data_IF_531410830901
#
_entry.id   IF_531410830901
#
_cell.length_a   1.000
_cell.length_b   1.000
_cell.length_c   1.000
_cell.angle_alpha   90.00
_cell.angle_beta   90.00
_cell.angle_gamma   90.00
#
_symmetry.space_group_name_H-M   'P 1'
#
loop_
_entity.id
_entity.type
_entity.pdbx_description
1 polymer ?
#
# COMPACT_ATOMS: atom_id res chain seq x y z
N UNK A 1 5.42 -11.14 -0.98
CA UNK A 1 6.39 -10.00 -1.39
C UNK A 1 7.49 -11.54 -1.60
N UNK A 2 8.10 -11.40 -2.61
CA UNK A 2 9.55 -12.42 -2.93
C UNK A 2 10.86 -11.72 -3.35
N UNK A 3 10.74 -10.53 -3.22
CA UNK A 3 11.78 -9.35 -3.61
C UNK A 3 11.76 -8.03 -2.78
N UNK A 4 12.69 -8.20 -2.30
CA UNK A 4 12.98 -6.34 -1.36
C UNK A 4 14.19 -5.71 -2.39
N UNK A 5 14.11 -4.01 -3.00
CA UNK A 5 14.77 -3.91 -3.76
C UNK A 5 15.83 -2.27 -2.65
N UNK A 6 17.03 -2.83 -2.79
CA UNK A 6 17.98 -2.27 -1.94
C UNK A 6 18.88 -0.97 -2.26
N UNK A 7 18.83 -0.13 -1.73
CA UNK A 7 19.69 1.47 -2.70
C UNK A 7 20.85 1.25 -2.20
N UNK A 8 22.38 1.67 -2.82
CA UNK A 8 23.58 1.60 -2.31
C UNK A 8 24.34 2.65 -3.09
N UNK A 9 24.73 3.56 -1.81
CA UNK A 9 25.48 4.83 -2.12
C UNK A 9 26.90 4.35 -1.74
N UNK A 10 27.68 4.91 -2.56
CA UNK A 10 28.72 5.12 -2.59
C UNK A 10 29.48 4.99 -1.16
N UNK A 11 29.61 6.44 -0.71
CA UNK A 11 29.80 7.03 0.51
C UNK A 11 29.66 7.97 1.20
N UNK A 12 28.44 7.50 2.12
CA UNK A 12 27.12 8.61 2.77
C UNK A 12 28.25 9.03 3.76
N UNK A 13 28.92 9.79 3.94
CA UNK A 13 29.71 9.77 5.10
C UNK A 13 30.85 11.35 4.82
N UNK A 14 30.74 11.88 5.90
CA UNK A 14 32.16 12.89 5.85
C UNK A 14 33.09 12.33 6.05
N UNK A 15 34.37 13.26 5.65
CA UNK A 15 35.73 12.72 5.75
C UNK A 15 36.07 12.30 7.57
N UNK A 16 35.43 12.71 8.56
CA UNK A 16 34.83 12.51 9.99
C UNK A 16 34.10 11.25 10.24
N UNK A 17 33.17 10.82 9.64
CA UNK A 17 32.52 9.44 9.66
C UNK A 17 31.28 9.99 10.15
N UNK A 18 30.85 11.47 9.72
CA UNK A 18 29.08 11.69 10.02
C UNK A 18 28.18 11.52 9.14
N UNK A 19 27.64 10.15 9.13
CA UNK A 19 26.26 9.88 8.32
C UNK A 19 25.69 11.06 7.37
N UNK A 20 24.97 10.86 6.04
CA UNK A 20 24.22 11.55 5.41
C UNK A 20 22.67 11.73 5.80
N UNK A 21 22.41 10.19 6.00
CA UNK A 21 20.92 10.56 6.24
C UNK A 21 20.14 9.29 6.08
N UNK A 22 18.97 9.09 5.83
CA UNK A 22 18.23 8.21 4.72
C UNK A 22 18.74 6.99 4.63
N UNK A 23 19.24 6.40 6.33
CA UNK A 23 19.47 5.00 6.71
C UNK A 23 21.55 5.10 6.10
N UNK A 24 21.91 5.97 5.82
CA UNK A 24 23.38 5.82 5.62
C UNK A 24 24.05 4.65 4.50
N UNK A 25 23.28 4.51 3.41
CA UNK A 25 23.16 3.02 2.93
C UNK A 25 24.17 3.09 1.73
N UNK A 26 25.23 2.66 2.49
CA UNK A 26 26.52 2.39 1.66
C UNK A 26 26.41 0.57 1.10
N UNK A 27 27.51 0.12 0.33
CA UNK A 27 27.51 -1.53 0.29
C UNK A 27 27.49 -2.42 1.09
N UNK A 28 28.30 -2.12 2.73
CA UNK A 28 28.01 -2.85 4.08
C UNK A 28 26.97 -2.77 4.47
N UNK A 29 26.03 -2.03 5.06
CA UNK A 29 24.75 -1.45 5.29
C UNK A 29 24.13 -2.44 4.40
N UNK A 30 24.18 -2.01 2.98
CA UNK A 30 23.00 -2.63 2.06
C UNK A 30 23.33 -4.10 2.24
N UNK A 31 24.35 -5.00 2.13
CA UNK A 31 24.79 -6.03 2.39
C UNK A 31 24.54 -6.81 3.73
N UNK A 32 24.10 -6.21 4.69
CA UNK A 32 23.71 -6.23 5.95
C UNK A 32 21.97 -6.58 5.82
N UNK A 33 21.25 -5.44 5.09
CA UNK A 33 19.81 -5.91 4.75
C UNK A 33 19.96 -6.98 3.99
N UNK A 34 20.63 -7.12 3.00
CA UNK A 34 20.58 -7.95 1.93
C UNK A 34 20.40 -9.50 2.55
N UNK A 35 21.47 -10.30 3.00
CA UNK A 35 21.72 -10.79 4.19
C UNK A 35 20.52 -11.52 5.01
N UNK A 36 19.63 -10.49 5.53
CA UNK A 36 18.46 -10.78 6.01
C UNK A 36 17.70 -11.10 5.25
N UNK A 37 16.70 -10.39 4.33
CA UNK A 37 16.16 -10.50 3.05
C UNK A 37 16.21 -12.26 2.78
N UNK A 38 17.65 -12.61 2.07
CA UNK A 38 17.78 -13.83 1.94
C UNK A 38 17.60 -14.89 2.85
N UNK A 39 17.84 -14.84 4.06
CA UNK A 39 17.59 -15.74 5.06
C UNK A 39 15.99 -15.49 5.46
N UNK A 40 15.02 -14.52 5.14
CA UNK A 40 13.59 -14.47 5.29
C UNK A 40 12.71 -15.40 3.68
N UNK A 41 13.74 -16.06 3.11
CA UNK A 41 13.45 -16.66 1.69
C UNK A 41 12.90 -15.66 0.44
N UNK A 42 13.84 -14.32 0.99
CA UNK A 42 13.59 -12.95 -0.41
C UNK A 42 14.90 -13.27 -1.32
N UNK A 43 14.55 -12.63 -2.34
CA UNK A 43 15.59 -12.35 -3.08
C UNK A 43 16.11 -10.84 -3.27
N UNK A 44 16.99 -10.48 -3.59
CA UNK A 44 17.23 -9.00 -3.48
C UNK A 44 17.33 -8.55 -5.11
N UNK A 45 16.76 -7.08 -4.90
CA UNK A 45 17.52 -6.51 -6.30
C UNK A 45 18.47 -5.17 -5.56
N UNK A 46 19.44 -5.58 -6.30
CA UNK A 46 20.51 -3.93 -5.36
C UNK A 46 20.76 -2.79 -6.59
N UNK A 47 20.20 -2.30 -5.68
CA UNK A 47 19.79 -0.43 -7.09
C UNK A 47 21.15 0.08 -6.73
N UNK A 48 22.33 0.46 -7.56
CA UNK A 48 23.39 1.24 -7.39
C UNK A 48 22.66 2.98 -8.01
N UNK A 49 22.89 3.39 -7.08
CA UNK A 49 23.20 4.96 -6.91
C UNK A 49 23.51 5.57 -7.90
N UNK A 50 25.25 5.40 -7.69
CA UNK A 50 26.11 5.54 -8.22
C UNK A 50 26.62 6.92 -7.69
N UNK A 51 25.98 7.59 -6.83
CA UNK A 51 25.96 8.95 -5.57
C UNK A 51 26.52 8.60 -4.25
N UNK A 52 26.48 9.70 -3.80
CA UNK A 52 26.98 9.14 -2.63
C UNK A 52 25.89 9.41 -1.63
N UNK A 53 24.63 9.90 -2.15
CA UNK A 53 23.53 10.14 -1.43
C UNK A 53 22.03 10.11 -2.67
N UNK A 54 21.09 10.46 -2.09
CA UNK A 54 20.00 10.33 -2.84
C UNK A 54 20.25 11.00 -4.65
N UNK A 55 19.77 10.05 -5.06
CA UNK A 55 20.42 9.76 -6.81
C UNK A 55 18.73 9.90 -7.21
N UNK A 56 18.16 10.90 -8.11
CA UNK A 56 17.34 11.14 -8.42
C UNK A 56 17.15 12.11 -10.09
N UNK A 57 15.68 12.42 -10.92
CA UNK A 57 16.22 12.86 -11.83
C UNK A 57 16.56 14.16 -11.95
N UNK A 58 16.19 14.84 -10.75
CA UNK A 58 17.12 16.29 -11.00
C UNK A 58 18.69 16.05 -10.13
N UNK A 59 19.04 15.34 -9.71
CA UNK A 59 19.92 14.79 -8.63
C UNK A 59 20.94 13.57 -9.11
N UNK A 60 22.33 13.79 -10.01
CA UNK A 60 22.61 12.15 -10.79
C UNK A 60 24.11 12.93 -9.94
N UNK A 61 24.30 13.19 -8.97
CA UNK A 61 25.73 13.79 -8.93
C UNK A 61 26.81 12.75 -9.07
N UNK A 62 27.76 12.98 -9.18
CA UNK A 62 28.88 12.36 -9.53
C UNK A 62 29.50 11.78 -7.47
N UNK A 63 30.07 10.96 -7.16
CA UNK A 63 30.90 10.68 -5.64
C UNK A 63 31.35 11.33 -5.51
N UNK A 64 31.90 11.68 -4.62
CA UNK A 64 33.52 12.52 -3.93
C UNK A 64 34.63 11.98 -4.58
N UNK A 65 34.83 10.50 -4.40
CA UNK A 65 35.99 10.01 -5.00
C UNK A 65 36.00 9.92 -6.40
N UNK A 66 35.05 10.23 -7.67
CA UNK A 66 35.23 10.27 -8.69
C UNK A 66 35.22 11.80 -9.30
N UNK A 67 34.92 12.16 -8.20
CA UNK A 67 35.46 13.84 -8.99
C UNK A 67 36.87 14.76 -9.43
N UNK A 68 37.56 13.77 -9.29
CA UNK A 68 38.82 14.65 -10.24
C UNK A 68 38.44 13.72 -12.09
N UNK A 69 37.30 13.12 -12.14
CA UNK A 69 37.38 13.15 -13.47
C UNK A 69 35.77 13.18 -14.05
N UNK A 70 35.30 14.05 -13.43
CA UNK A 70 33.66 14.38 -13.33
C UNK A 70 33.47 14.91 -15.03
N UNK A 71 32.41 13.81 -15.66
CA UNK A 71 31.95 14.34 -17.19
C UNK A 71 32.95 13.70 -17.99
N UNK A 72 33.86 12.86 -17.37
CA UNK A 72 34.55 11.68 -18.54
C UNK A 72 34.02 10.61 -18.48
N UNK A 73 32.98 10.40 -19.18
CA UNK A 73 31.90 8.89 -19.78
C UNK A 73 32.98 7.73 -19.46
N UNK A 74 34.12 7.69 -19.71
CA UNK A 74 34.81 6.68 -20.27
C UNK A 74 35.87 6.30 -18.40
N UNK A 75 36.38 7.03 -18.09
CA UNK A 75 36.17 7.07 -16.80
C UNK A 75 35.19 6.29 -15.77
N UNK A 76 34.11 7.50 -16.06
CA UNK A 76 33.45 6.88 -15.54
C UNK A 76 32.69 5.36 -15.42
N UNK A 77 32.85 5.20 -16.91
CA UNK A 77 32.03 3.66 -17.18
C UNK A 77 33.42 2.67 -16.61
N UNK A 78 34.62 2.79 -16.72
CA UNK A 78 35.67 1.99 -16.39
C UNK A 78 35.46 1.85 -14.41
N UNK A 79 35.48 2.89 -13.93
CA UNK A 79 34.83 2.98 -12.33
C UNK A 79 33.86 2.27 -11.84
N UNK A 80 32.42 2.41 -12.66
CA UNK A 80 31.16 2.38 -12.55
C UNK A 80 31.58 0.48 -12.63
N UNK A 81 31.98 -0.17 -13.73
CA UNK A 81 32.73 -1.51 -13.29
C UNK A 81 33.13 -2.08 -12.92
N UNK A 82 34.15 -1.49 -11.89
CA UNK A 82 35.01 -1.71 -10.51
C UNK A 82 34.46 -1.82 -9.52
N UNK A 83 33.34 -0.68 -9.06
CA UNK A 83 33.10 -0.73 -7.94
C UNK A 83 31.55 -1.88 -7.64
N UNK A 84 30.87 -1.89 -9.35
CA UNK A 84 29.85 -2.95 -9.25
C UNK A 84 30.23 -3.98 -9.12
N UNK A 85 31.45 -4.57 -9.87
CA UNK A 85 31.82 -5.72 -9.58
C UNK A 85 32.31 -6.16 -8.46
N UNK A 86 33.21 -5.37 -7.51
CA UNK A 86 33.63 -5.63 -6.30
C UNK A 86 32.32 -5.55 -5.20
N UNK A 87 31.34 -4.77 -5.72
CA UNK A 87 30.16 -4.88 -4.47
C UNK A 87 29.36 -6.33 -4.68
N UNK A 88 29.05 -6.66 -6.08
CA UNK A 88 28.40 -7.69 -6.57
C UNK A 88 28.99 -9.10 -5.91
N UNK A 89 30.44 -9.02 -6.07
CA UNK A 89 31.66 -9.89 -5.97
C UNK A 89 31.18 -10.50 -3.96
N UNK A 90 31.23 -9.36 -3.11
CA UNK A 90 31.24 -9.36 -1.57
C UNK A 90 29.63 -9.95 -1.56
N UNK A 91 28.23 -9.67 -1.99
CA UNK A 91 27.05 -10.16 -1.94
C UNK A 91 27.41 -11.29 -2.31
N UNK A 92 27.82 -11.52 -3.49
CA UNK A 92 27.77 -13.27 -3.76
C UNK A 92 28.43 -13.99 -2.75
N UNK A 93 29.90 -13.95 -2.18
CA UNK A 93 30.67 -14.85 -1.30
C UNK A 93 29.92 -14.62 -0.11
N UNK A 94 28.98 -13.43 0.23
CA UNK A 94 28.46 -13.66 1.41
C UNK A 94 26.89 -14.56 1.25
N UNK A 95 26.46 -15.00 -0.08
CA UNK A 95 25.79 -16.00 0.06
C UNK A 95 24.11 -14.94 -0.09
N UNK A 96 24.52 -13.78 -0.87
CA UNK A 96 23.33 -13.41 -0.46
C UNK A 96 22.43 -13.99 -2.31
N UNK A 97 21.06 -13.75 -2.30
CA UNK A 97 19.81 -14.19 -3.44
C UNK A 97 19.55 -13.00 -4.33
N UNK A 98 20.76 -12.65 -4.73
CA UNK A 98 20.79 -11.65 -5.98
C UNK A 98 20.21 -11.68 -6.84
N UNK A 99 18.55 -11.86 -7.48
CA UNK A 99 17.94 -11.88 -8.65
C UNK A 99 17.86 -10.80 -9.47
N UNK A 100 18.23 -9.77 -9.19
CA UNK A 100 18.24 -8.14 -9.92
C UNK A 100 19.23 -7.29 -9.54
N UNK A 101 19.89 -6.23 -10.17
CA UNK A 101 20.64 -5.51 -10.03
C UNK A 101 20.44 -4.60 -11.02
N UNK A 102 19.87 -2.73 -10.34
CA UNK A 102 19.35 -2.15 -11.46
C UNK A 102 21.21 -1.12 -11.54
N UNK A 103 21.38 -0.40 -12.96
CA UNK A 103 22.16 0.53 -12.72
C UNK A 103 21.51 1.64 -12.94
N UNK A 104 21.90 2.37 -11.51
CA UNK A 104 21.40 3.87 -11.54
C UNK A 104 20.20 3.97 -11.44
N UNK A 105 20.03 5.16 -10.83
CA UNK A 105 18.33 5.11 -10.08
C UNK A 105 17.41 6.28 -11.05
N UNK A 106 16.90 5.84 -11.53
CA UNK A 106 15.79 7.41 -12.25
C UNK A 106 16.96 8.01 -13.10
N UNK A 107 17.10 7.48 -14.10
CA UNK A 107 18.97 7.70 -15.23
C UNK A 107 17.78 8.47 -16.36
N UNK A 108 16.94 9.43 -15.97
CA UNK A 108 16.08 9.91 -17.28
C UNK A 108 16.39 10.69 -18.08
N UNK A 109 17.47 11.72 -17.29
CA UNK A 109 18.66 12.58 -17.82
C UNK A 109 20.08 12.47 -17.98
N UNK A 110 20.47 11.54 -16.93
CA UNK A 110 21.97 11.58 -16.15
C UNK A 110 21.74 10.38 -15.47
N UNK A 111 23.24 9.78 -15.54
CA UNK A 111 23.88 8.62 -14.46
C UNK A 111 25.27 8.96 -13.98
N UNK A 112 25.49 8.82 -12.60
CA UNK A 112 27.00 9.29 -12.19
C UNK A 112 27.68 10.70 -12.33
N UNK A 113 26.90 11.86 -12.74
CA UNK A 113 27.27 13.27 -13.39
C UNK A 113 27.67 12.83 -15.11
N UNK A 114 27.19 11.88 -15.44
CA UNK A 114 27.25 11.94 -16.93
C UNK A 114 25.87 11.88 -17.73
N UNK A 115 26.00 12.91 -19.05
CA UNK A 115 24.51 13.35 -19.84
C UNK A 115 24.54 12.58 -21.03
N UNK A 116 24.23 12.75 -21.62
CA UNK A 116 23.92 12.48 -23.38
C UNK A 116 23.97 11.11 -23.43
N UNK A 117 23.38 10.62 -24.71
CA UNK A 117 23.05 9.14 -24.31
C UNK A 117 24.76 8.02 -24.77
N UNK A 118 25.26 8.89 -25.33
CA UNK A 118 26.85 8.37 -25.98
C UNK A 118 27.32 8.13 -24.79
N UNK A 119 26.88 9.09 -24.05
CA UNK A 119 27.99 8.58 -22.43
C UNK A 119 27.48 7.91 -21.43
N UNK A 120 25.82 7.99 -21.53
CA UNK A 120 25.43 7.36 -20.70
C UNK A 120 24.64 5.77 -20.94
N UNK A 121 24.84 5.74 -22.19
CA UNK A 121 25.05 4.05 -22.61
C UNK A 121 26.70 3.47 -22.24
N UNK A 122 27.79 4.09 -22.45
CA UNK A 122 29.43 3.55 -21.57
C UNK A 122 28.83 2.96 -20.16
N UNK A 123 28.38 3.96 -19.58
CA UNK A 123 28.12 3.51 -17.99
C UNK A 123 27.22 2.62 -17.78
N UNK A 124 25.92 2.68 -18.35
CA UNK A 124 24.82 1.31 -18.27
C UNK A 124 25.80 -0.10 -19.04
N UNK A 125 26.37 -0.19 -19.98
CA UNK A 125 27.09 -1.26 -20.46
C UNK A 125 28.26 -1.80 -19.49
N UNK A 126 28.66 -0.81 -19.11
CA UNK A 126 29.78 -1.48 -17.69
C UNK A 126 29.13 -2.06 -16.50
N UNK A 127 28.36 -1.47 -15.77
CA UNK A 127 27.43 -1.80 -14.74
C UNK A 127 26.95 -3.00 -15.11
N UNK A 128 26.39 -3.46 -16.85
CA UNK A 128 25.78 -4.18 -17.30
C UNK A 128 26.96 -5.63 -17.48
N UNK A 129 27.44 -4.96 -17.89
CA UNK A 129 29.00 -6.22 -18.07
C UNK A 129 29.56 -6.33 -17.17
N UNK A 130 29.71 -5.95 -15.68
CA UNK A 130 29.96 -6.51 -14.52
C UNK A 130 29.08 -7.01 -13.82
N UNK A 131 28.00 -7.01 -13.88
CA UNK A 131 27.02 -7.78 -13.44
C UNK A 131 26.81 -9.25 -14.18
N UNK A 132 27.20 -9.17 -15.15
CA UNK A 132 27.09 -10.27 -16.01
C UNK A 132 28.16 -11.18 -15.58
N UNK A 133 29.23 -10.61 -15.40
CA UNK A 133 30.52 -11.55 -15.08
C UNK A 133 30.58 -12.09 -13.57
N UNK A 134 29.19 -11.03 -12.83
CA UNK A 134 29.66 -11.73 -11.61
C UNK A 134 28.54 -12.78 -11.27
N UNK A 135 27.29 -12.19 -11.75
CA UNK A 135 26.00 -12.73 -11.49
C UNK A 135 25.39 -13.01 -13.06
N UNK A 136 25.62 -13.95 -13.48
CA UNK A 136 25.13 -14.01 -15.10
C UNK A 136 23.69 -14.49 -15.16
N UNK A 137 23.40 -15.10 -13.64
CA UNK A 137 21.44 -15.51 -13.60
C UNK A 137 20.55 -14.06 -13.56
N UNK A 138 21.35 -13.16 -12.81
CA UNK A 138 20.64 -11.85 -11.87
C UNK A 138 20.15 -11.54 -13.59
N UNK A 139 18.65 -10.46 -13.45
CA UNK A 139 18.14 -9.68 -14.40
C UNK A 139 19.16 -8.30 -14.53
N UNK A 140 19.72 -7.96 -15.14
CA UNK A 140 20.10 -6.01 -15.53
C UNK A 140 18.44 -5.25 -15.56
N UNK A 141 18.59 -4.47 -14.38
CA UNK A 141 17.63 -3.56 -14.63
C UNK A 141 18.40 -2.06 -15.06
N UNK A 142 17.38 -1.37 -15.96
CA UNK A 142 17.27 0.11 -16.43
C UNK A 142 16.37 1.31 -15.86
N UNK A 143 16.07 1.78 -15.03
CA UNK A 143 15.33 2.70 -14.28
C UNK A 143 15.40 4.29 -14.91
N UNK A 144 13.84 4.51 -15.32
CA UNK A 144 13.40 5.74 -15.69
C UNK A 144 12.26 6.32 -14.90
N UNK A 145 11.98 7.34 -15.09
CA UNK A 145 10.40 8.05 -14.59
C UNK A 145 9.92 8.94 -15.16
N UNK A 146 8.76 9.09 -15.17
CA UNK A 146 7.76 10.04 -15.69
C UNK A 146 6.75 9.42 -17.08
N UNK A 147 6.32 8.45 -16.91
CA UNK A 147 5.74 7.59 -17.49
C UNK A 147 4.72 8.62 -18.45
N UNK A 148 4.46 9.63 -17.86
CA UNK A 148 3.52 10.62 -17.83
C UNK A 148 3.73 11.62 -19.14
N UNK A 149 4.79 11.19 -19.67
CA UNK A 149 5.67 12.22 -20.44
C UNK A 149 5.87 11.86 -21.16
N UNK A 150 4.72 12.12 -22.74
CA UNK A 150 4.39 11.59 -23.79
C UNK A 150 5.59 11.18 -24.81
N UNK A 151 6.22 10.19 -25.49
CA UNK A 151 6.82 9.33 -26.20
C UNK A 151 7.93 9.15 -25.70
N UNK A 152 8.42 9.70 -24.18
CA UNK A 152 9.87 9.36 -23.35
C UNK A 152 10.26 8.31 -23.28
N UNK A 153 9.54 7.62 -22.76
CA UNK A 153 10.06 6.31 -22.80
C UNK A 153 9.99 5.14 -24.27
N UNK A 154 9.47 5.65 -24.83
CA UNK A 154 9.75 4.97 -26.45
C UNK A 154 10.90 5.53 -26.53
N UNK A 155 11.66 6.73 -26.58
CA UNK A 155 12.88 7.56 -27.00
C UNK A 155 13.87 6.62 -26.08
N UNK A 156 13.79 6.77 -24.60
CA UNK A 156 14.64 6.06 -24.01
C UNK A 156 14.77 4.27 -24.60
N UNK A 157 13.86 3.28 -24.66
CA UNK A 157 14.58 2.24 -25.19
C UNK A 157 14.58 1.93 -25.92
N UNK A 158 14.46 3.01 -27.25
CA UNK A 158 15.29 3.17 -28.42
C UNK A 158 16.68 3.77 -28.31
N UNK A 159 16.66 4.75 -27.31
CA UNK A 159 18.10 4.99 -27.13
C UNK A 159 19.06 3.64 -26.53
N UNK A 160 18.74 3.11 -25.80
CA UNK A 160 19.48 1.40 -25.37
C UNK A 160 19.72 0.99 -26.72
N UNK A 161 18.66 0.30 -27.19
CA UNK A 161 19.03 -0.08 -28.40
C UNK A 161 19.76 0.19 -29.01
N UNK A 162 19.89 1.52 -29.94
CA UNK A 162 20.33 1.80 -30.53
C UNK A 162 22.63 1.93 -30.17
N UNK A 163 22.28 1.90 -28.84
CA UNK A 163 23.78 1.79 -28.21
C UNK A 163 23.85 0.75 -27.90
N UNK A 164 23.02 -0.44 -28.60
CA UNK A 164 23.28 -1.72 -27.78
C UNK A 164 23.98 -2.05 -26.45
N UNK A 165 23.04 -1.51 -25.82
CA UNK A 165 22.84 -1.68 -24.27
C UNK A 165 22.78 -2.75 -23.86
N UNK A 166 23.28 -3.98 -23.14
CA UNK A 166 22.79 -5.66 -22.68
C UNK A 166 22.04 -4.70 -21.36
N UNK A 167 20.92 -4.99 -21.91
CA UNK A 167 19.66 -5.02 -20.03
C UNK A 167 18.54 -6.43 -20.31
N UNK A 168 17.75 -6.70 -18.95
CA UNK A 168 17.02 -7.53 -19.26
C UNK A 168 15.14 -6.79 -18.97
N UNK A 169 15.52 -5.63 -18.39
CA UNK A 169 14.11 -5.02 -17.46
C UNK A 169 14.45 -3.47 -17.68
N UNK A 170 13.39 -3.00 -18.13
CA UNK A 170 13.07 -1.20 -18.11
C UNK A 170 11.89 -1.59 -17.15
N UNK A 171 12.75 -1.07 -16.12
CA UNK A 171 11.84 -0.08 -14.83
C UNK A 171 11.43 0.88 -14.80
N UNK A 172 10.32 1.33 -14.49
CA UNK A 172 9.85 2.82 -13.97
C UNK A 172 9.69 2.99 -12.76
N UNK A 173 9.49 4.39 -12.19
CA UNK A 173 8.85 5.05 -10.80
C UNK A 173 7.10 5.32 -11.36
N UNK A 174 6.30 4.85 -10.65
CA UNK A 174 5.12 5.85 -11.15
C UNK A 174 4.60 5.64 -9.75
N UNK A 175 4.40 7.16 -9.19
CA UNK A 175 3.23 7.88 -8.16
C UNK A 175 2.09 7.93 -8.83
N UNK A 176 1.13 7.43 -8.48
CA UNK A 176 -0.44 8.10 -9.18
C UNK A 176 -0.38 9.75 -8.74
N UNK A 177 -0.04 10.47 -7.57
CA UNK A 177 -0.14 11.82 -7.21
C UNK A 177 0.26 12.77 -8.42
N UNK A 178 1.68 11.94 -8.90
CA UNK A 178 2.36 12.57 -9.90
C UNK A 178 2.49 12.19 -11.68
N UNK A 179 2.52 10.78 -12.11
CA UNK A 179 2.85 10.19 -13.11
C UNK A 179 1.11 9.72 -14.42
N UNK A 180 0.28 10.83 -13.76
CA UNK A 180 -0.93 9.95 -14.90
C UNK A 180 -2.15 8.78 -14.25
N UNK A 181 -2.25 8.12 -15.16
CA UNK A 181 -2.67 7.20 -15.48
C UNK A 181 -2.70 5.81 -15.39
N UNK A 182 -3.07 4.89 -14.91
CA UNK A 182 -2.37 3.55 -14.72
C UNK A 182 -2.36 2.48 -16.28
N UNK A 183 -3.65 3.18 -17.11
CA UNK A 183 -3.67 2.55 -18.29
C UNK A 183 -2.60 3.75 -19.08
N UNK A 184 -2.64 4.83 -19.19
CA UNK A 184 -0.88 4.92 -19.40
C UNK A 184 0.03 4.51 -19.37
N UNK A 185 0.10 4.20 -17.47
CA UNK A 185 1.74 3.47 -17.43
C UNK A 185 1.34 2.24 -18.01
N UNK A 186 0.62 1.32 -18.35
CA UNK A 186 0.24 -0.30 -19.12
C UNK A 186 0.97 0.20 -20.46
N UNK A 187 0.26 0.98 -21.00
CA UNK A 187 0.36 1.35 -22.50
C UNK A 187 1.79 2.01 -22.66
N UNK A 188 2.78 2.43 -22.62
CA UNK A 188 3.72 2.96 -22.36
C UNK A 188 5.17 2.02 -22.03
N UNK A 189 4.51 0.83 -20.79
CA UNK A 189 5.68 -0.05 -20.66
C UNK A 189 5.57 -1.46 -21.50
N UNK A 190 4.20 -1.55 -21.94
CA UNK A 190 3.75 -2.27 -23.47
C UNK A 190 4.13 -1.97 -24.56
N UNK A 191 4.50 -0.67 -24.89
CA UNK A 191 4.76 -0.69 -26.05
C UNK A 191 6.51 -0.57 -25.56
N UNK A 192 7.41 -0.67 -24.78
CA UNK A 192 9.06 -1.50 -24.63
C UNK A 192 8.98 -2.77 -24.79
N UNK A 193 7.70 -3.40 -23.94
CA UNK A 193 8.20 -5.04 -23.94
C UNK A 193 7.85 -5.56 -25.80
N UNK A 194 6.70 -4.83 -25.79
CA UNK A 194 6.59 -5.42 -27.13
C UNK A 194 7.01 -5.19 -28.33
N UNK A 195 8.32 -3.46 -28.28
CA UNK A 195 9.33 -3.42 -29.56
C UNK A 195 10.22 -3.84 -29.47
N UNK A 196 10.83 -4.12 -27.77
CA UNK A 196 12.25 -4.25 -27.79
C UNK A 196 11.96 -5.83 -26.76
N UNK A 197 11.47 -6.19 -26.77
CA UNK A 197 11.55 -7.55 -26.46
C UNK A 197 12.07 -8.06 -24.64
N UNK A 198 11.54 -6.65 -23.84
CA UNK A 198 12.60 -6.71 -23.06
C UNK A 198 11.39 -6.81 -21.71
N UNK A 199 11.41 -7.34 -20.49
CA UNK A 199 10.43 -7.38 -19.45
C UNK A 199 10.43 -5.83 -19.16
N UNK A 200 9.61 -5.29 -18.03
CA UNK A 200 8.79 -4.50 -17.33
C UNK A 200 8.58 -4.62 -15.71
N UNK A 201 8.73 -3.60 -15.31
CA UNK A 201 8.28 -3.33 -13.79
C UNK A 201 8.13 -2.19 -13.62
N UNK A 202 7.63 -2.28 -12.13
CA UNK A 202 7.26 -0.46 -11.65
C UNK A 202 8.41 -0.73 -10.27
N UNK A 203 9.39 0.02 -10.47
CA UNK A 203 10.55 0.29 -9.24
C UNK A 203 9.87 0.81 -8.24
N UNK A 204 9.36 2.39 -8.19
CA UNK A 204 8.81 2.67 -7.19
C UNK A 204 7.17 3.05 -7.17
N UNK A 205 6.65 2.53 -6.38
CA UNK A 205 5.18 3.06 -6.13
C UNK A 205 5.05 3.60 -4.51
N UNK A 206 3.64 4.48 -4.23
CA UNK A 206 3.24 4.66 -2.63
C UNK A 206 2.10 5.39 -2.56
N UNK A 207 1.45 5.12 -1.60
CA UNK A 207 0.18 6.49 -1.55
C UNK A 207 0.42 6.65 0.08
N UNK A 208 -0.24 7.44 0.02
CA UNK A 208 -0.30 8.04 2.26
C UNK A 208 -1.65 7.29 2.63
N UNK A 209 -1.24 7.05 3.55
CA UNK A 209 -2.46 6.60 5.02
C UNK A 209 -3.24 7.43 5.52
N UNK A 210 -2.65 8.89 5.53
CA UNK A 210 -3.22 9.99 6.51
C UNK A 210 -2.33 11.18 5.63
N UNK A 211 -2.80 12.61 6.13
CA UNK A 211 -2.32 13.73 6.21
C UNK A 211 -1.62 14.16 7.30
N UNK A 212 -1.27 13.37 8.27
CA UNK A 212 -1.07 14.01 8.95
C UNK A 212 0.78 13.73 8.77
N UNK A 213 1.77 14.07 9.80
CA UNK A 213 3.29 14.55 10.09
C UNK A 213 3.31 13.48 11.42
N UNK A 214 4.54 12.66 11.02
CA UNK A 214 4.37 12.31 12.19
C UNK A 214 6.20 12.92 13.39
N UNK A 215 6.84 13.23 12.48
CA UNK A 215 7.41 13.98 13.27
C UNK A 215 8.18 15.43 12.59
N UNK A 216 7.14 15.96 12.28
CA UNK A 216 7.50 17.82 12.35
C UNK A 216 8.09 18.31 10.98
N UNK A 217 8.69 17.20 10.15
CA UNK A 217 9.32 17.74 9.09
C UNK A 217 8.00 17.00 7.74
N UNK A 218 7.76 18.54 6.85
CA UNK A 218 7.11 18.39 6.20
C UNK A 218 6.70 17.55 5.03
N UNK A 219 5.57 16.57 5.16
CA UNK A 219 5.75 15.23 4.24
C UNK A 219 5.31 15.59 2.81
N UNK A 220 5.41 15.21 1.77
CA UNK A 220 5.84 14.91 0.43
C UNK A 220 4.29 15.44 -0.12
N UNK A 221 3.56 15.05 0.73
CA UNK A 221 1.91 14.56 0.58
C UNK A 221 1.46 14.73 1.82
N UNK A 222 0.53 16.00 1.78
CA UNK A 222 -0.11 16.92 0.93
C UNK A 222 0.60 18.30 0.25
N UNK A 223 2.04 18.39 0.52
CA UNK A 223 3.19 19.78 0.11
C UNK A 223 3.09 19.93 -0.83
N UNK A 224 3.42 18.77 -1.44
CA UNK A 224 3.54 18.92 -3.08
C UNK A 224 3.05 18.34 -3.91
N UNK A 225 1.67 18.08 -3.62
CA UNK A 225 0.48 17.39 -4.08
C UNK A 225 -0.59 17.95 -4.39
N UNK A 226 -1.26 18.53 -5.91
CA UNK A 226 -2.51 18.96 -5.48
C UNK A 226 -3.67 18.24 -5.39
N UNK A 227 -4.80 19.03 -4.85
CA UNK A 227 -5.91 18.39 -4.07
C UNK A 227 -6.74 17.33 -4.96
N UNK A 228 -6.56 18.08 -6.38
CA UNK A 228 -6.61 16.82 -7.62
C UNK A 228 -6.21 15.45 -7.42
N UNK A 229 -5.13 15.48 -7.51
CA UNK A 229 -4.27 14.66 -7.65
C UNK A 229 -4.41 13.18 -6.53
N UNK A 230 -4.67 14.39 -5.25
CA UNK A 230 -5.01 13.18 -4.01
C UNK A 230 -6.24 12.72 -3.98
N UNK A 231 -7.27 13.17 -5.34
CA UNK A 231 -8.85 12.19 -5.36
C UNK A 231 -8.87 11.00 -5.79
N UNK A 232 -7.40 10.46 -6.47
CA UNK A 232 -7.30 9.06 -7.13
C UNK A 232 -8.05 7.62 -6.35
N UNK A 233 -7.11 7.96 -4.97
CA UNK A 233 -7.94 6.89 -4.09
C UNK A 233 -7.84 7.12 -2.86
N UNK A 234 -8.44 6.96 -1.89
CA UNK A 234 -8.98 7.59 -0.02
C UNK A 234 -7.28 7.72 0.39
N UNK A 235 -7.41 8.85 1.49
CA UNK A 235 -6.15 9.17 2.51
C UNK A 235 -6.41 7.97 3.08
N UNK A 236 -6.05 6.92 3.18
CA UNK A 236 -6.14 5.85 4.45
C UNK A 236 -5.79 4.10 3.90
N UNK A 237 -5.42 3.54 4.67
CA UNK A 237 -4.80 2.04 4.64
C UNK A 237 -5.86 1.31 3.25
N UNK A 238 -6.91 1.26 3.53
CA UNK A 238 -7.68 1.06 2.24
C UNK A 238 -7.31 1.76 0.98
N UNK A 239 -7.19 3.27 0.61
CA UNK A 239 -6.90 3.92 -0.25
C UNK A 239 -5.19 3.20 -1.18
N UNK A 240 -4.21 2.83 0.03
CA UNK A 240 -3.00 2.17 -0.20
C UNK A 240 -2.96 1.06 -0.77
N UNK A 241 -4.01 -0.06 0.19
CA UNK A 241 -4.26 -1.15 -1.03
C UNK A 241 -5.02 -1.58 -2.57
N UNK A 242 -5.68 -0.06 -2.85
CA UNK A 242 -6.52 0.07 -3.71
C UNK A 242 -5.25 0.45 -4.48
N UNK A 243 -4.66 1.59 -4.17
CA UNK A 243 -3.27 1.70 -5.49
C UNK A 243 -2.28 0.58 -5.59
N UNK A 244 -1.72 -0.45 -4.56
CA UNK A 244 -0.98 -1.19 -4.31
C UNK A 244 -1.81 -2.37 -5.79
N UNK A 245 -2.97 -2.90 -5.49
CA UNK A 245 -3.80 -3.44 -6.89
C UNK A 245 -3.82 -3.11 -7.79
N UNK A 246 -3.89 -1.23 -8.50
CA UNK A 246 -4.07 -0.78 -9.19
C UNK A 246 -2.73 -1.20 -9.89
N UNK A 247 -2.01 -0.63 -9.48
CA UNK A 247 -0.32 -0.20 -10.33
C UNK A 247 -0.22 -2.19 -10.49
N UNK A 248 -0.09 -3.11 -9.46
CA UNK A 248 -0.05 -4.36 -9.74
C UNK A 248 -0.90 -5.18 -10.79
N UNK A 249 -2.34 -4.85 -11.06
CA UNK A 249 -3.31 -5.41 -12.77
C UNK A 249 -2.51 -3.88 -13.70
N UNK A 250 -2.08 -2.82 -13.53
CA UNK A 250 -1.59 -2.02 -14.79
C UNK A 250 -0.41 -3.20 -15.38
N UNK A 251 0.43 -3.50 -14.41
CA UNK A 251 1.62 -3.95 -14.37
C UNK A 251 1.36 -5.56 -15.18
N UNK A 252 0.39 -6.14 -14.45
CA UNK A 252 0.08 -7.71 -15.01
C UNK A 252 -0.86 -7.72 -16.55
N UNK A 253 -1.10 -6.46 -16.82
CA UNK A 253 -2.04 -6.59 -18.45
C UNK A 253 -1.03 -6.19 -19.34
N UNK A 254 0.08 -6.19 -19.15
CA UNK A 254 1.15 -6.05 -20.00
C UNK A 254 1.12 -7.35 -21.07
N UNK A 255 1.05 -8.86 -20.10
CA UNK A 255 0.95 -9.95 -20.79
C UNK A 255 2.19 -10.37 -21.59
N UNK A 256 2.15 -11.44 -21.99
CA UNK A 256 3.43 -11.89 -23.05
C UNK A 256 3.56 -10.95 -24.25
N UNK A 257 4.62 -10.64 -24.52
CA UNK A 257 4.78 -9.58 -25.74
C UNK A 257 6.06 -10.43 -26.84
N UNK A 258 6.80 -11.50 -25.87
CA UNK A 258 7.99 -11.77 -26.47
C UNK A 258 7.84 -13.06 -27.36
N UNK A 259 7.06 -13.56 -26.69
CA UNK A 259 6.04 -15.44 -27.03
C UNK A 259 6.83 -16.54 -26.10
N UNK A 260 6.97 -15.87 -25.30
CA UNK A 260 7.69 -17.57 -24.07
C UNK A 260 7.02 -18.04 -23.15
N UNK A 261 5.49 -17.36 -23.23
CA UNK A 261 4.40 -17.81 -22.20
C UNK A 261 4.25 -17.21 -20.79
N UNK A 262 5.51 -16.44 -21.01
CA UNK A 262 5.55 -15.70 -19.45
C UNK A 262 5.12 -13.94 -19.66
N UNK A 263 4.61 -13.51 -18.57
CA UNK A 263 4.39 -12.00 -18.89
C UNK A 263 5.62 -11.35 -18.64
N UNK A 264 5.93 -10.53 -19.22
CA UNK A 264 6.45 -9.49 -19.76
C UNK A 264 7.14 -8.03 -18.29
N UNK A 265 5.62 -7.96 -18.15
CA UNK A 265 5.36 -7.06 -16.64
C UNK A 265 5.51 -8.18 -14.98
N UNK A 266 6.83 -7.64 -14.55
CA UNK A 266 7.29 -8.23 -13.52
C UNK A 266 7.11 -8.42 -12.36
N UNK A 267 6.56 -6.81 -12.07
CA UNK A 267 5.83 -6.41 -10.79
C UNK A 267 5.77 -5.33 -10.21
N UNK A 268 5.49 -5.15 -9.16
CA UNK A 268 5.73 -3.82 -8.00
C UNK A 268 6.81 -3.87 -7.00
N UNK A 269 7.51 -2.11 -6.96
CA UNK A 269 8.18 -2.34 -5.68
C UNK A 269 7.55 -0.77 -5.25
N UNK A 270 7.06 -1.09 -3.46
CA UNK A 270 6.45 -0.24 -3.09
C UNK A 270 7.33 -0.13 -2.14
N UNK A 271 7.59 1.70 -2.25
CA UNK A 271 8.88 2.51 -1.67
C UNK A 271 8.62 3.34 -0.81
N UNK A 272 9.49 3.05 0.34
CA UNK A 272 10.04 3.14 1.57
C UNK A 272 9.06 3.07 2.23
N UNK A 273 8.42 1.53 2.21
CA UNK A 273 7.43 0.78 2.94
C UNK A 273 7.42 0.46 4.60
N UNK A 274 8.25 1.19 5.26
CA UNK A 274 9.09 1.14 6.85
C UNK A 274 9.49 2.63 7.00
N UNK A 275 9.54 3.12 6.49
CA UNK A 275 9.88 4.36 6.91
C UNK A 275 9.29 5.14 7.72
N UNK A 276 9.22 5.04 9.18
CA UNK A 276 8.76 5.57 10.68
C UNK A 276 8.90 6.15 10.94
N UNK A 277 8.31 7.25 11.53
CA UNK A 277 9.64 8.27 11.96
C UNK A 277 10.15 8.15 13.75
N UNK A 278 11.20 8.80 14.17
CA UNK A 278 11.89 8.34 14.92
C UNK A 278 11.67 9.23 16.45
N UNK A 279 10.76 10.01 16.07
CA UNK A 279 9.90 11.19 17.48
C UNK A 279 9.51 12.70 16.35
N UNK A 280 9.37 13.37 17.48
CA UNK A 280 8.76 14.53 16.82
C UNK A 280 9.47 16.27 17.10
N UNK A 281 9.31 17.01 16.85
CA UNK A 281 9.94 18.28 16.96
C UNK A 281 10.90 18.76 16.15
N UNK A 282 11.17 17.87 14.68
CA UNK A 282 11.40 18.36 13.79
C UNK A 282 13.64 18.53 14.35
N UNK A 283 13.75 19.77 13.99
CA UNK A 283 14.89 20.33 13.33
C UNK A 283 14.79 21.11 15.20
N UNK A 284 14.50 21.59 15.77
CA UNK A 284 14.04 22.29 17.32
C UNK A 284 14.40 21.04 18.34
N UNK A 285 14.35 19.88 17.74
CA UNK A 285 14.58 18.70 18.92
C UNK A 285 15.90 18.10 18.92
N UNK A 286 17.01 18.54 19.96
CA UNK A 286 18.11 17.98 19.83
C UNK A 286 18.64 16.71 20.06
N UNK A 287 17.30 16.32 20.86
CA UNK A 287 17.67 14.56 21.06
C UNK A 287 17.48 13.97 19.60
N UNK A 288 16.34 14.28 19.23
CA UNK A 288 15.95 14.13 17.77
C UNK A 288 17.41 13.90 17.11
N UNK A 289 17.71 15.48 16.31
CA UNK A 289 18.93 15.79 15.33
C UNK A 289 20.07 14.74 15.83
N UNK A 290 20.42 14.53 17.29
CA UNK A 290 21.43 13.58 17.56
C UNK A 290 21.24 12.16 17.22
N UNK A 291 19.82 11.46 17.44
CA UNK A 291 19.61 10.28 16.67
C UNK A 291 19.42 10.51 15.79
N UNK A 292 18.96 11.06 14.58
CA UNK A 292 19.06 11.30 13.01
C UNK A 292 20.51 10.93 13.33
N UNK A 293 21.15 11.87 13.30
CA UNK A 293 22.90 12.19 13.25
C UNK A 293 23.79 10.77 13.27
N UNK A 294 23.25 9.77 14.29
CA UNK A 294 24.17 8.54 14.44
C UNK A 294 23.54 7.62 14.64
N UNK A 295 22.04 7.48 13.67
CA UNK A 295 21.19 6.37 13.12
C UNK A 295 20.89 6.43 11.55
N UNK A 296 21.04 7.68 10.87
CA UNK A 296 20.50 8.48 9.71
C UNK A 296 18.78 8.13 9.87
N UNK A 297 18.33 8.57 10.61
CA UNK A 297 17.04 8.26 11.06
C UNK A 297 16.07 9.58 9.89
N UNK A 298 16.25 10.17 9.63
CA UNK A 298 15.66 11.95 8.97
C UNK A 298 16.32 10.84 7.10
N UNK A 299 15.22 11.98 6.43
CA UNK A 299 15.93 12.03 4.97
C UNK A 299 17.05 12.25 4.69
N UNK A 300 17.61 13.20 5.79
CA UNK A 300 19.11 13.86 5.44
C UNK A 300 19.39 14.55 6.52
N UNK A 301 21.13 14.28 7.09
CA UNK A 301 21.43 15.12 7.87
C UNK A 301 21.97 16.16 7.87
N UNK A 302 22.17 17.23 8.58
CA UNK A 302 23.08 18.49 8.26
C UNK A 302 24.33 18.31 7.58
N UNK A 303 25.16 17.55 7.64
CA UNK A 303 26.17 16.68 7.24
C UNK A 303 26.21 16.64 5.59
N UNK A 304 24.79 16.05 5.08
CA UNK A 304 24.35 15.87 4.25
C UNK A 304 24.75 17.27 2.83
N UNK A 305 24.76 17.85 3.35
CA UNK A 305 25.17 19.48 2.90
C UNK A 305 26.61 20.16 1.98
N UNK A 306 27.49 19.08 2.97
CA UNK A 306 28.61 18.94 1.55
C UNK A 306 28.47 18.54 0.55
N UNK A 307 27.68 17.46 0.50
CA UNK A 307 27.54 16.72 -1.03
C UNK A 307 26.68 17.45 -1.69
N UNK A 308 25.06 17.95 -0.82
CA UNK A 308 24.05 18.41 -1.54
C UNK A 308 23.54 19.70 -1.25
N UNK A 309 24.58 20.89 -1.68
CA UNK A 309 24.41 22.39 -0.35
C UNK A 309 22.91 22.68 -1.03
N UNK A 310 22.34 22.42 -1.76
CA UNK A 310 21.19 23.08 -2.40
C UNK A 310 19.93 23.11 -2.10
N UNK A 311 20.01 21.46 -1.46
CA UNK A 311 18.75 20.83 -1.07
C UNK A 311 19.07 20.32 0.21
N UNK A 312 19.88 19.24 0.43
CA UNK A 312 19.98 18.80 2.32
C UNK A 312 20.50 19.73 2.72
N UNK A 313 21.40 20.82 2.53
CA UNK A 313 22.01 21.60 3.08
C UNK A 313 20.95 22.66 3.72
N UNK A 314 19.90 23.14 3.06
CA UNK A 314 18.89 23.53 3.12
C UNK A 314 17.88 23.06 4.38
N UNK A 315 17.60 22.00 4.23
CA UNK A 315 16.08 21.34 4.23
C UNK A 315 16.28 20.09 5.07
N UNK A 316 17.60 19.62 5.13
CA UNK A 316 17.75 18.56 6.42
C UNK A 316 16.99 18.21 7.36
N UNK A 317 16.82 17.07 7.50
CA UNK A 317 15.77 16.83 8.62
C UNK A 317 14.86 15.09 8.93
N UNK A 318 13.68 15.31 9.19
CA UNK A 318 13.04 14.23 9.39
C UNK A 318 12.24 13.32 8.12
N UNK A 319 11.09 12.78 8.15
CA UNK A 319 10.67 12.14 6.94
C UNK A 319 9.94 12.63 5.78
N UNK A 320 10.02 12.96 4.85
CA UNK A 320 9.22 13.40 3.59
C UNK A 320 8.08 12.48 3.32
N UNK A 321 8.04 11.41 3.93
CA UNK A 321 7.59 10.26 3.52
C UNK A 321 6.89 9.31 4.29
N UNK A 322 7.05 9.56 5.71
CA UNK A 322 6.68 8.71 7.17
C UNK A 322 5.13 8.68 6.75
N UNK A 323 4.34 9.06 6.54
CA UNK A 323 2.74 9.20 5.77
C UNK A 323 2.21 7.88 5.01
N UNK A 324 3.48 7.51 4.20
CA UNK A 324 3.16 6.66 3.00
C UNK A 324 3.98 5.10 3.23
N UNK A 325 4.28 5.36 4.73
CA UNK A 325 4.77 3.87 5.37
C UNK A 325 3.67 2.77 5.09
N UNK A 326 3.78 1.68 4.85
CA UNK A 326 2.77 0.80 5.45
C UNK A 326 2.99 0.46 6.93
N UNK A 327 3.12 1.15 7.64
CA UNK A 327 3.23 1.45 9.04
C UNK A 327 2.99 2.68 9.66
N UNK A 328 1.99 2.46 10.41
CA UNK A 328 1.72 4.03 11.65
C UNK A 328 3.00 4.36 12.35
N UNK A 329 2.80 5.46 12.75
CA UNK A 329 3.92 6.45 13.17
C UNK A 329 4.35 5.82 14.52
N UNK A 330 4.14 5.03 15.16
CA UNK A 330 4.17 3.90 15.99
C UNK A 330 4.63 2.64 15.67
N UNK A 331 5.15 2.50 14.32
CA UNK A 331 5.83 1.23 13.59
C UNK A 331 4.96 0.11 13.53
N UNK A 332 3.44 0.10 13.88
CA UNK A 332 2.34 -0.86 14.12
C UNK A 332 2.11 -1.35 12.66
N UNK A 333 2.21 -1.88 11.82
CA UNK A 333 1.83 -2.88 10.72
C UNK A 333 -0.15 -1.80 10.24
N UNK A 334 0.01 -1.94 9.26
CA UNK A 334 -0.98 -0.78 8.66
C UNK A 334 -2.03 -2.54 7.99
N UNK A 335 -3.39 -2.28 7.71
CA UNK A 335 -4.22 -3.18 6.93
C UNK A 335 -3.74 -3.34 6.04
N UNK A 336 -3.06 -1.92 5.44
CA UNK A 336 -2.42 -2.47 4.11
C UNK A 336 -1.29 -3.21 3.33
N UNK A 337 -0.59 -3.39 4.43
CA UNK A 337 0.84 -4.17 4.31
C UNK A 337 -0.03 -5.67 3.86
N UNK A 338 -0.50 -6.55 4.65
CA UNK A 338 -1.08 -7.82 3.69
C UNK A 338 -1.44 -7.72 2.34
N UNK A 339 -2.09 -6.54 1.86
CA UNK A 339 -2.15 -7.07 0.13
C UNK A 339 -1.18 -7.57 -0.83
N UNK A 340 -0.08 -7.24 -0.39
CA UNK A 340 1.33 -7.58 -1.23
C UNK A 340 1.14 -9.60 -1.45
N UNK A 341 0.61 -10.12 -0.12
CA UNK A 341 -0.02 -11.33 0.31
C UNK A 341 -1.07 -11.84 -0.56
N UNK A 342 -1.90 -10.91 -1.14
CA UNK A 342 -3.17 -11.18 -1.68
C UNK A 342 -3.29 -10.69 -3.23
N UNK A 343 -2.04 -10.42 -3.58
CA UNK A 343 -2.39 -9.74 -4.88
C UNK A 343 -2.34 -10.95 -6.50
N UNK A 344 -2.01 -12.04 -5.87
CA UNK A 344 -1.82 -13.55 -6.60
C UNK A 344 -3.84 -14.05 -6.77
N UNK A 345 -3.65 -13.97 -5.61
CA UNK A 345 -5.24 -14.06 -5.22
C UNK A 345 -6.70 -13.94 -5.88
N UNK A 346 -6.74 -12.19 -6.12
CA UNK A 346 -7.14 -11.56 -5.70
C UNK A 346 -8.04 -11.02 -4.47
N UNK A 347 -7.57 -12.25 -3.14
CA UNK A 347 -8.31 -11.38 -2.28
C UNK A 347 -8.17 -10.59 -1.75
N UNK A 348 -8.75 -9.56 -0.57
CA UNK A 348 -8.73 -7.91 -0.24
C UNK A 348 -8.09 -8.29 1.12
N UNK A 349 -8.49 -9.32 2.04
CA UNK A 349 -7.84 -9.58 3.23
C UNK A 349 -7.93 -11.46 3.37
N UNK A 350 -7.60 -11.82 4.72
CA UNK A 350 -8.39 -12.87 5.09
C UNK A 350 -9.33 -13.33 4.86
N UNK A 351 -10.09 -14.37 4.73
CA UNK A 351 -11.81 -14.32 4.67
C UNK A 351 -12.00 -14.66 6.07
N UNK A 352 -12.32 -13.69 6.79
CA UNK A 352 -12.85 -13.80 8.32
C UNK A 352 -13.96 -13.10 8.56
N UNK A 353 -14.72 -14.05 9.45
CA UNK A 353 -16.65 -13.52 10.19
C UNK A 353 -16.16 -12.31 10.40
N UNK A 354 -17.09 -11.49 10.42
CA UNK A 354 -16.91 -9.78 11.28
C UNK A 354 -18.47 -9.91 11.56
N UNK A 355 -19.22 -10.04 11.31
CA UNK A 355 -20.43 -9.66 11.76
C UNK A 355 -21.43 -10.35 10.97
N UNK A 356 -23.00 -10.65 11.03
CA UNK A 356 -24.47 -10.83 11.10
C UNK A 356 -24.80 -9.20 11.11
N UNK A 357 -25.88 -8.97 10.18
CA UNK A 357 -26.59 -7.61 11.07
C UNK A 357 -27.83 -7.97 11.31
N UNK A 358 -28.25 -7.45 12.03
CA UNK A 358 -29.35 -7.44 12.98
C UNK A 358 -30.74 -7.63 12.52
N UNK A 359 -31.13 -8.78 12.70
CA UNK A 359 -32.90 -8.58 12.12
C UNK A 359 -33.80 -8.15 12.73
N UNK A 360 -34.92 -7.19 12.42
CA UNK A 360 -35.91 -6.62 13.06
C UNK A 360 -37.19 -7.25 12.51
N UNK A 361 -38.36 -7.97 13.23
CA UNK A 361 -39.17 -8.13 12.93
C UNK A 361 -40.03 -7.03 14.03
N UNK A 362 -41.53 -6.57 12.81
CA UNK A 362 -42.42 -5.92 14.09
C UNK A 362 -43.96 -7.12 13.93
N UNK A 363 -44.26 -6.84 14.65
CA UNK A 363 -45.61 -7.72 15.12
C UNK A 363 -46.92 -6.87 15.69
N UNK A 364 -48.12 -7.21 15.97
CA UNK A 364 -49.06 -6.76 16.91
C UNK A 364 -49.83 -7.98 17.80
N UNK A 365 -49.93 -7.04 19.43
CA UNK A 365 -50.59 -8.59 19.94
C UNK A 365 -51.44 -9.05 19.65
N UNK A 366 -52.01 -8.78 18.37
CA UNK A 366 -52.94 -9.78 17.50
C UNK A 366 -52.63 -11.00 16.98
N UNK A 367 -51.28 -10.49 15.98
CA UNK A 367 -51.26 -11.67 15.79
C UNK A 367 -50.35 -13.21 16.48
N UNK A 368 -50.51 -14.33 15.71
CA UNK A 368 -50.56 -15.42 15.89
C UNK A 368 -49.27 -15.62 16.38
N UNK A 369 -48.71 -16.41 16.96
CA UNK A 369 -47.29 -16.75 17.22
C UNK A 369 -46.55 -17.44 15.88
N UNK A 370 -47.56 -18.06 15.80
CA UNK A 370 -47.22 -18.87 14.37
C UNK A 370 -46.86 -17.89 13.09
N UNK A 371 -47.74 -16.94 13.33
CA UNK A 371 -47.29 -16.02 12.14
C UNK A 371 -46.02 -14.68 12.38
N UNK A 372 -45.56 -14.74 13.41
CA UNK A 372 -44.64 -13.94 14.11
C UNK A 372 -43.60 -14.94 13.59
N UNK A 373 -43.38 -16.40 14.20
CA UNK A 373 -42.45 -17.47 13.46
C UNK A 373 -42.27 -17.33 12.14
N UNK A 374 -43.04 -17.54 11.30
CA UNK A 374 -43.33 -17.37 9.93
C UNK A 374 -42.46 -15.99 9.25
N UNK A 375 -42.01 -15.15 10.09
CA UNK A 375 -41.20 -13.99 9.37
C UNK A 375 -39.42 -14.07 9.39
N UNK A 376 -39.29 -15.10 10.41
CA UNK A 376 -38.01 -15.58 10.37
C UNK A 376 -37.44 -15.44 9.36
N UNK A 377 -36.45 -15.28 8.90
CA UNK A 377 -35.67 -15.08 8.05
C UNK A 377 -35.08 -16.65 7.91
N UNK A 378 -35.08 -17.63 7.04
CA UNK A 378 -34.64 -19.19 6.89
C UNK A 378 -32.70 -18.54 6.62
N UNK A 379 -32.69 -17.47 6.12
CA UNK A 379 -30.81 -17.25 5.64
C UNK A 379 -30.64 -15.39 5.87
N UNK A 380 -29.17 -15.76 6.18
CA UNK A 380 -28.91 -14.20 6.97
C UNK A 380 -27.71 -13.75 6.07
N UNK A 381 -27.33 -12.63 5.68
CA UNK A 381 -25.64 -12.22 5.29
C UNK A 381 -24.88 -12.26 6.10
N UNK A 382 -24.22 -12.75 6.43
CA UNK A 382 -22.72 -12.57 6.65
C UNK A 382 -21.65 -12.15 6.17
N UNK A 383 -20.94 -10.84 6.83
CA UNK A 383 -20.02 -10.06 6.37
C UNK A 383 -18.50 -10.41 7.01
N UNK A 384 -17.55 -10.66 5.90
CA UNK A 384 -16.39 -11.15 6.21
C UNK A 384 -15.64 -9.90 5.86
N UNK A 385 -14.87 -9.97 6.26
CA UNK A 385 -12.97 -8.88 6.59
C UNK A 385 -12.66 -8.28 4.89
N UNK A 386 -12.79 -9.71 4.24
CA UNK A 386 -12.65 -9.94 2.58
C UNK A 386 -13.18 -8.43 1.83
N UNK A 387 -14.25 -8.25 2.08
CA UNK A 387 -15.63 -7.76 1.56
C UNK A 387 -16.07 -8.23 0.75
N UNK A 388 -16.65 -9.68 1.30
CA UNK A 388 -17.23 -11.27 0.53
C UNK A 388 -18.53 -10.93 1.18
N UNK A 389 -19.80 -10.91 1.21
CA UNK A 389 -20.87 -11.52 2.11
C UNK A 389 -21.11 -12.81 1.87
N UNK A 390 -21.51 -13.61 2.72
CA UNK A 390 -22.41 -15.16 2.50
C UNK A 390 -23.44 -15.27 2.46
N UNK A 391 -24.48 -15.61 2.39
CA UNK A 391 -25.27 -16.32 2.60
C UNK A 391 -25.39 -17.49 3.51
N UNK A 392 -26.06 -17.09 4.68
CA UNK A 392 -25.90 -18.52 5.81
C UNK A 392 -27.59 -18.65 5.90
N UNK A 393 -27.46 -20.16 6.59
CA UNK A 393 -28.77 -20.70 7.00
C UNK A 393 -29.06 -20.37 8.11
N UNK A 394 -30.05 -20.17 8.94
CA UNK A 394 -30.28 -19.85 10.25
C UNK A 394 -31.22 -21.13 11.10
N UNK A 395 -30.81 -21.71 12.10
CA UNK A 395 -31.48 -22.61 13.01
C UNK A 395 -32.32 -21.36 14.29
N UNK A 396 -33.15 -20.68 13.95
CA UNK A 396 -33.60 -20.23 15.04
C UNK A 396 -33.92 -20.93 16.72
N UNK A 397 -33.94 -20.37 17.84
CA UNK A 397 -34.35 -20.94 18.92
C UNK A 397 -35.92 -20.35 18.91
N UNK A 398 -36.43 -20.81 18.18
CA UNK A 398 -37.71 -20.07 17.42
C UNK A 398 -38.73 -20.74 18.91
N UNK A 399 -38.88 -21.82 19.17
CA UNK A 399 -39.31 -21.99 21.11
C UNK A 399 -39.80 -20.94 21.89
N UNK A 400 -38.57 -19.66 22.07
CA UNK A 400 -38.58 -18.71 23.42
C UNK A 400 -39.72 -17.55 22.15
N UNK A 401 -40.25 -17.98 21.17
CA UNK A 401 -41.64 -17.17 20.91
C UNK A 401 -42.83 -17.37 21.33
N UNK A 402 -43.01 -18.86 22.45
CA UNK A 402 -44.06 -18.97 22.49
C UNK A 402 -44.29 -18.51 24.11
N UNK A 403 -43.42 -17.75 24.66
CA UNK A 403 -43.27 -16.79 25.72
C UNK A 403 -43.58 -15.38 25.36
N UNK A 404 -44.35 -15.50 24.30
CA UNK A 404 -44.39 -13.34 23.91
C UNK A 404 -46.00 -13.70 24.59
N UNK A 405 -46.23 -12.59 25.51
CA UNK A 405 -47.38 -12.45 25.90
C UNK A 405 -48.14 -10.83 26.03
N UNK A 406 -48.08 -10.32 24.96
CA UNK A 406 -48.49 -8.95 24.53
C UNK A 406 -47.57 -7.76 24.33
N UNK A 407 -47.56 -6.57 24.27
CA UNK A 407 -47.06 -5.63 23.59
C UNK A 407 -45.39 -5.51 24.20
N UNK A 408 -44.55 -5.53 23.55
CA UNK A 408 -43.01 -5.29 24.17
C UNK A 408 -41.75 -6.01 23.27
N UNK A 409 -40.76 -6.09 23.44
CA UNK A 409 -39.33 -6.25 22.39
C UNK A 409 -39.00 -7.75 23.06
N UNK A 410 -38.79 -8.69 22.58
CA UNK A 410 -38.51 -9.88 22.61
C UNK A 410 -37.04 -10.40 21.90
N UNK A 411 -35.96 -10.98 22.23
CA UNK A 411 -35.09 -11.09 21.73
C UNK A 411 -34.71 -12.81 20.96
N UNK A 412 -34.66 -13.07 20.13
CA UNK A 412 -33.98 -14.70 19.93
C UNK A 412 -32.48 -14.35 19.51
N UNK A 413 -32.67 -15.74 19.89
CA UNK A 413 -31.13 -16.02 19.08
C UNK A 413 -31.19 -17.17 17.93
N UNK A 414 -30.31 -17.12 17.15
CA UNK A 414 -30.08 -18.69 16.35
C UNK A 414 -29.08 -18.84 16.22
N UNK A 415 -28.74 -19.27 15.36
CA UNK A 415 -27.02 -20.10 15.12
C UNK A 415 -26.77 -20.33 13.64
N UNK A 416 -26.21 -19.84 13.00
CA UNK A 416 -25.72 -20.24 11.10
C UNK A 416 -25.44 -21.45 11.10
N UNK A 417 -25.52 -21.72 9.48
CA UNK A 417 -24.91 -23.17 9.26
C UNK A 417 -23.07 -23.20 9.55
N UNK A 418 -23.17 -21.96 9.34
CA UNK A 418 -21.36 -21.86 9.58
C UNK A 418 -21.02 -21.60 11.48
N UNK A 419 -21.69 -21.63 12.32
CA UNK A 419 -21.38 -21.73 13.54
C UNK A 419 -21.44 -20.05 13.96
N UNK A 420 -22.04 -19.27 13.33
CA UNK A 420 -22.10 -17.70 13.20
C UNK A 420 -23.79 -17.54 14.83
N UNK A 421 -23.23 -16.83 16.00
CA UNK A 421 -24.53 -16.55 16.21
C UNK A 421 -25.28 -15.45 15.61
N UNK A 422 -26.25 -15.26 15.76
CA UNK A 422 -27.67 -14.03 15.09
C UNK A 422 -28.55 -13.91 16.54
N UNK A 423 -28.74 -12.72 15.98
CA UNK A 423 -30.10 -12.28 16.71
C UNK A 423 -31.35 -11.53 16.12
N UNK A 424 -32.78 -11.97 16.62
CA UNK A 424 -33.80 -11.04 16.24
C UNK A 424 -34.05 -10.55 16.91
N UNK A 425 -34.67 -9.09 16.90
CA UNK A 425 -35.28 -8.39 17.98
C UNK A 425 -37.16 -8.54 17.31
N UNK A 426 -37.66 -8.75 18.18
CA UNK A 426 -39.29 -8.48 17.51
C UNK A 426 -39.93 -7.85 18.86
N UNK A 427 -40.14 -7.02 17.86
CA UNK A 427 -40.96 -5.89 18.53
C UNK A 427 -42.68 -5.74 18.14
N UNK A 428 -43.28 -6.13 19.56
CA UNK A 428 -44.84 -6.64 19.24
C UNK A 428 -45.49 -5.01 19.94
N UNK A 429 -46.36 -4.37 19.10
CA UNK A 429 -46.96 -3.05 19.32
C UNK A 429 -48.61 -3.68 20.13
N UNK A 430 -48.73 -2.94 21.04
CA UNK A 430 -50.62 -3.68 21.34
C UNK A 430 -51.25 -2.81 20.25
N UNK A 431 -52.43 -3.38 19.93
CA UNK A 431 -53.34 -3.39 18.80
C UNK A 431 -54.44 -2.09 19.87
N UNK A 432 -54.54 -0.76 18.86
CA UNK A 432 -55.28 -0.24 19.34
C UNK A 432 -56.38 -0.60 19.74
N UNK A 433 -56.75 -0.59 21.54
CA UNK A 433 -58.35 -0.75 21.83
C UNK A 433 -59.10 -0.16 20.82
N UNK A 434 -60.49 -1.04 20.44
CA UNK A 434 -61.40 -1.07 19.83
C UNK A 434 -62.41 -0.27 20.78
N UNK A 435 -62.28 0.91 20.50
CA UNK A 435 -63.93 1.47 21.59
C UNK A 435 -65.50 1.33 20.93
N UNK A 436 -65.85 0.30 21.73
CA UNK A 436 -67.06 -0.17 21.52
C UNK A 436 -68.07 0.60 22.28
N UNK A 437 -67.71 1.72 22.81
CA UNK A 437 -69.00 2.77 23.97
C UNK A 437 -68.57 4.06 22.54
N UNK A 438 -69.42 4.04 22.00
CA UNK A 438 -69.63 5.27 21.25
C UNK A 438 -70.17 6.56 21.85
N UNK A 439 -70.53 6.49 23.06
CA UNK A 439 -70.35 7.52 24.10
C UNK A 439 -70.33 7.11 25.88
N UNK A 440 -69.44 7.64 25.85
CA UNK A 440 -68.55 7.20 27.01
C UNK A 440 -68.84 8.26 28.16
N UNK A 441 -70.07 8.67 28.40
CA UNK A 441 -70.75 10.01 29.23
C UNK A 441 -71.63 9.75 30.00
N UNK A 442 -72.37 8.46 29.33
CA UNK A 442 -73.91 7.85 30.07
C UNK A 442 -74.80 9.00 29.92
N UNK A 443 -74.60 10.34 29.34
CA UNK A 443 -75.59 11.60 29.75
C UNK A 443 -76.76 11.26 28.71
N UNK A 444 -76.62 10.66 27.99
CA UNK A 444 -78.16 10.34 26.93
C UNK A 444 -79.07 9.44 27.33
N UNK A 445 -79.88 10.21 28.11
CA UNK A 445 -81.21 9.50 28.32
C UNK A 445 -81.71 8.13 27.97
N UNK A 446 -82.00 8.88 25.83
CA UNK A 446 -82.41 7.16 25.32
C UNK A 446 -81.30 6.42 25.54
N UNK A 447 -79.91 6.27 25.20
CA UNK A 447 -79.50 5.18 25.44
C UNK A 447 -79.80 3.93 26.35
N UNK A 448 -80.21 4.72 27.46
CA UNK A 448 -80.21 4.22 28.76
C UNK A 448 -81.06 2.65 28.91
N UNK A 449 -81.85 2.11 28.24
CA UNK A 449 -83.06 1.29 27.91
C UNK A 449 -82.23 0.06 27.77
N UNK A 450 -80.87 0.08 27.33
CA UNK A 450 -80.66 -0.99 26.83
C UNK A 450 -79.22 -1.47 26.98
N UNK A 451 -78.66 -0.73 28.09
CA UNK A 451 -77.40 -1.37 28.50
C UNK A 451 -77.83 -2.62 29.26
N UNK A 452 -77.60 -3.48 29.00
CA UNK A 452 -77.27 -5.00 29.74
C UNK A 452 -75.49 -4.84 29.88
N UNK A 453 -75.95 -4.44 31.60
CA UNK A 453 -74.84 -4.39 32.27
C UNK A 453 -73.85 -5.83 32.03
N UNK A 454 -73.01 -5.01 30.54
CA UNK A 454 -71.30 -6.03 30.56
C UNK A 454 -70.44 -5.87 31.72
N UNK A 455 -70.59 -6.61 32.65
CA UNK A 455 -69.41 -6.86 33.64
C UNK A 455 -68.19 -6.77 32.34
N UNK A 456 -67.42 -5.30 32.24
CA UNK A 456 -65.69 -5.31 32.09
C UNK A 456 -65.28 -5.91 33.22
N UNK A 457 -64.90 -7.10 33.52
CA UNK A 457 -64.00 -7.72 34.55
C UNK A 457 -62.60 -6.69 34.24
N UNK A 458 -62.01 -5.80 34.72
CA UNK A 458 -60.99 -5.63 35.22
C UNK A 458 -59.46 -6.65 35.01
N UNK A 459 -58.47 -6.42 33.95
CA UNK A 459 -57.68 -7.47 33.86
C UNK A 459 -56.88 -7.98 34.95
N UNK A 460 -57.26 -8.71 35.75
CA UNK A 460 -56.66 -9.12 36.89
C UNK A 460 -54.87 -8.85 36.97
N UNK A 461 -54.47 -7.89 37.87
CA UNK A 461 -52.80 -8.02 38.29
C UNK A 461 -52.89 -8.92 38.70
N UNK A 462 -51.60 -10.15 37.93
CA UNK A 462 -51.21 -11.16 38.77
C UNK A 462 -49.92 -10.20 39.01
N UNK A 463 -50.24 -10.07 40.57
CA UNK A 463 -48.89 -9.85 41.11
C UNK A 463 -48.70 -11.49 41.37
N UNK A 464 -47.20 -11.37 41.06
CA UNK A 464 -45.65 -11.91 41.68
C UNK A 464 -44.55 -12.14 40.27
#
# INVERSE_FOLDING_TARGET
VNYVRLRVWNDPFTADGQGYGGGNVNADRALTMAKRATAAGLKVLVDFHYSDFWADPSKQQVPKAWKSFEGDADKTADTVYDYTKQTLTTFKQAGVDVGMVQVGNETTAKIAGISGWDGMSKVFSAGSKAIREVLPEAKVVIHFTNPEKAGTYATYAKQLSNHNVDYDVFASSYYPFWHGTTENLTSVLKNVASTYKKDVMVAETSWAYTLDDGDDDSNTVPSKVTADNLKKYDISPQGQADEIRAVAEAVNNIGDNDGDGENDGLGVFYWEPAWVPVGTGGKDNAELVDTWNKYGGGWATEAAGEYDPNDAGLYWGGSGVDNQALFDFDGKALASLPTFKYIHTGAVTDHVFTKIDPVEITATDSDSIDAIKAQLPSEVAAHYQDGVDETETVTWQSAALDWIRGAGTYTITGTTNAGHDVTVTVTVTATPAKDYVTDGSFENAENDKNLSLIHISEPHETAA
#
